data_IF_399122765826
#
_entry.id   IF_399122765826
#
_cell.length_a   1.000
_cell.length_b   1.000
_cell.length_c   1.000
_cell.angle_alpha   90.00
_cell.angle_beta   90.00
_cell.angle_gamma   90.00
#
_symmetry.space_group_name_H-M   'P 1'
#
loop_
_entity.id
_entity.type
_entity.pdbx_description
1 polymer ?
#
# COMPACT_ATOMS: atom_id res chain seq x y z
N UNK A 1 28.67 -12.65 4.52
CA UNK A 1 29.11 -11.16 3.61
C UNK A 1 28.60 -11.87 2.05
N UNK A 2 27.41 -11.24 1.74
CA UNK A 2 27.85 -11.51 0.08
C UNK A 2 27.94 -10.60 -0.88
N UNK A 3 28.46 -11.20 -2.00
CA UNK A 3 29.28 -10.50 -2.95
C UNK A 3 28.83 -9.22 -3.74
N UNK A 4 29.33 -8.31 -3.83
CA UNK A 4 28.81 -7.14 -4.52
C UNK A 4 29.29 -6.90 -5.82
N UNK A 5 28.63 -7.83 -6.85
CA UNK A 5 28.97 -7.78 -8.45
C UNK A 5 29.35 -5.99 -8.46
N UNK A 6 30.24 -6.22 -9.98
CA UNK A 6 30.48 -5.12 -10.82
C UNK A 6 28.99 -4.82 -12.42
N UNK A 7 28.26 -4.46 -11.98
CA UNK A 7 27.39 -3.72 -12.88
C UNK A 7 27.85 -2.92 -13.93
N UNK A 8 27.12 -2.91 -15.55
CA UNK A 8 27.60 -2.39 -16.54
C UNK A 8 26.53 -1.44 -17.20
N UNK A 9 26.84 -0.21 -16.66
CA UNK A 9 25.88 0.98 -17.53
C UNK A 9 25.58 0.62 -18.99
N UNK A 10 24.26 0.86 -19.33
CA UNK A 10 24.27 0.67 -20.97
C UNK A 10 23.17 2.28 -21.14
N UNK A 11 23.95 2.15 -22.78
CA UNK A 11 23.33 3.37 -23.24
C UNK A 11 21.82 3.44 -23.57
N UNK A 12 21.14 4.48 -23.83
CA UNK A 12 19.97 4.85 -24.78
C UNK A 12 20.24 3.62 -26.30
N UNK A 13 21.22 3.15 -26.90
CA UNK A 13 21.48 2.48 -28.02
C UNK A 13 21.81 1.18 -27.83
N UNK A 14 21.46 0.87 -26.38
CA UNK A 14 21.79 -0.43 -25.53
C UNK A 14 23.18 -1.09 -25.63
N UNK A 15 24.07 -0.27 -26.08
CA UNK A 15 25.53 -0.46 -26.16
C UNK A 15 25.67 -0.69 -24.57
N UNK A 16 26.61 -1.76 -24.21
CA UNK A 16 27.43 -1.76 -22.69
C UNK A 16 28.50 -0.40 -22.80
N UNK A 17 28.46 0.86 -21.72
CA UNK A 17 29.27 1.99 -21.65
C UNK A 17 30.28 1.43 -20.61
N UNK A 18 32.00 2.08 -20.74
CA UNK A 18 32.90 1.55 -19.81
C UNK A 18 32.27 2.07 -18.56
N UNK A 19 31.50 2.86 -18.07
CA UNK A 19 31.23 2.96 -17.08
C UNK A 19 30.97 2.01 -16.12
N UNK A 20 31.30 1.07 -15.10
CA UNK A 20 30.77 -0.01 -14.25
C UNK A 20 30.86 0.64 -12.70
N UNK A 21 29.25 0.15 -12.23
CA UNK A 21 29.23 1.03 -10.45
C UNK A 21 28.76 -0.65 -9.99
N UNK A 22 29.32 -0.77 -8.50
CA UNK A 22 28.93 -1.40 -7.73
C UNK A 22 27.72 -1.52 -7.33
N UNK A 23 27.25 -2.76 -7.47
CA UNK A 23 25.66 -3.03 -7.12
C UNK A 23 25.83 -2.57 -5.53
N UNK A 24 24.80 -1.18 -5.27
CA UNK A 24 24.18 -0.96 -3.78
C UNK A 24 24.08 -1.82 -3.00
N UNK A 25 23.96 -1.95 -1.51
CA UNK A 25 23.65 -2.95 -0.84
C UNK A 25 22.36 -2.89 -0.50
N UNK A 26 21.14 -1.76 -1.18
CA UNK A 26 20.02 -1.86 -1.13
C UNK A 26 19.32 -3.32 -1.56
N UNK A 27 20.13 -3.97 -2.97
CA UNK A 27 19.60 -4.76 -3.56
C UNK A 27 19.96 -6.21 -3.07
N UNK A 28 20.81 -6.33 -2.05
CA UNK A 28 20.99 -7.54 -1.82
C UNK A 28 20.53 -7.58 0.20
N UNK A 29 19.12 -6.75 0.76
CA UNK A 29 18.93 -6.71 1.58
C UNK A 29 17.88 -8.10 1.46
N UNK A 30 17.41 -8.73 2.73
CA UNK A 30 16.95 -9.73 3.02
C UNK A 30 15.34 -9.05 2.36
N UNK A 31 14.16 -9.76 2.09
CA UNK A 31 13.26 -9.43 1.55
C UNK A 31 12.02 -10.09 2.49
N UNK A 32 11.57 -9.23 3.15
CA UNK A 32 10.75 -9.43 4.27
C UNK A 32 8.85 -9.08 3.98
N UNK A 33 8.45 -9.92 2.63
CA UNK A 33 7.05 -10.34 2.46
C UNK A 33 6.24 -10.06 3.27
N UNK A 34 6.14 -10.28 4.42
CA UNK A 34 5.44 -9.50 5.53
C UNK A 34 5.44 -8.22 6.15
N UNK A 35 6.45 -7.45 6.32
CA UNK A 35 6.55 -6.03 6.19
C UNK A 35 6.13 -5.13 5.13
N UNK A 36 6.46 -5.85 4.06
CA UNK A 36 6.07 -5.37 2.75
C UNK A 36 4.58 -4.99 3.03
N UNK A 37 3.80 -6.40 2.71
CA UNK A 37 2.43 -6.45 2.88
C UNK A 37 1.61 -5.49 4.47
N UNK A 38 2.11 -5.87 5.47
CA UNK A 38 1.75 -5.44 6.51
C UNK A 38 1.84 -3.82 6.29
N UNK A 39 2.86 -2.95 5.69
CA UNK A 39 3.34 -1.62 5.58
C UNK A 39 2.55 -0.96 4.09
N UNK A 40 2.24 -1.94 3.27
CA UNK A 40 1.45 -1.46 2.61
C UNK A 40 -0.46 -1.47 2.68
N UNK A 41 -0.75 -2.48 3.59
CA UNK A 41 -1.93 -2.46 3.99
C UNK A 41 -2.24 -1.05 4.68
N UNK A 42 -1.19 -0.90 5.78
CA UNK A 42 -1.54 0.45 6.58
C UNK A 42 -1.31 1.95 5.77
N UNK A 43 -0.61 2.06 4.69
CA UNK A 43 -0.57 3.27 4.05
C UNK A 43 -1.93 3.32 2.98
N UNK A 44 -1.93 1.76 2.50
CA UNK A 44 -3.27 1.91 1.20
C UNK A 44 -4.77 2.53 2.07
N UNK A 45 -4.64 2.23 3.81
CA UNK A 45 -5.86 3.21 4.07
C UNK A 45 -5.99 4.09 4.44
N UNK A 46 -5.05 5.15 4.47
CA UNK A 46 -4.31 6.46 5.07
C UNK A 46 -5.03 7.29 3.81
N UNK A 47 -5.12 6.77 2.60
CA UNK A 47 -5.65 7.36 1.41
C UNK A 47 -7.50 7.79 1.01
N UNK A 48 -7.83 6.59 1.88
CA UNK A 48 -9.72 6.30 2.29
C UNK A 48 -10.50 7.52 2.31
N UNK A 49 -11.17 8.06 1.82
CA UNK A 49 -12.51 9.34 2.35
C UNK A 49 -13.28 8.21 2.73
N UNK A 50 -13.53 9.15 4.17
CA UNK A 50 -14.52 8.71 4.88
C UNK A 50 -16.09 8.87 4.50
N UNK A 51 -16.90 7.65 4.34
CA UNK A 51 -18.30 7.74 4.06
C UNK A 51 -19.52 7.35 4.96
N UNK A 52 -20.25 7.55 5.01
CA UNK A 52 -21.42 7.31 6.27
C UNK A 52 -22.93 7.50 5.53
N UNK A 53 -23.70 6.92 6.06
CA UNK A 53 -25.27 7.50 6.13
C UNK A 53 -26.13 8.10 6.66
N UNK A 54 -26.83 9.11 6.14
CA UNK A 54 -27.46 9.98 6.78
C UNK A 54 -27.90 9.51 8.10
N UNK A 55 -27.37 9.92 9.24
CA UNK A 55 -28.34 10.29 10.87
C UNK A 55 -29.15 9.94 11.27
N UNK A 56 -30.44 10.69 9.73
CA UNK A 56 -32.09 10.76 9.77
C UNK A 56 -32.21 9.52 9.35
N UNK A 57 -31.44 8.85 8.60
CA UNK A 57 -32.12 7.71 7.51
C UNK A 57 -33.09 6.69 8.33
N UNK A 58 -34.22 6.61 8.07
CA UNK A 58 -34.89 6.26 8.75
C UNK A 58 -35.95 6.51 9.84
N UNK A 59 -35.11 7.57 10.16
CA UNK A 59 -36.01 8.28 11.59
C UNK A 59 -36.75 9.39 10.39
N UNK A 60 -36.95 10.36 9.89
CA UNK A 60 -37.88 10.80 8.95
C UNK A 60 -39.17 10.14 9.08
N UNK A 61 -39.91 9.99 10.05
CA UNK A 61 -41.28 8.86 10.08
C UNK A 61 -41.94 8.94 11.08
N UNK A 62 -43.56 8.89 11.25
CA UNK A 62 -44.07 9.41 12.37
C UNK A 62 -44.43 8.21 12.68
N UNK A 63 -44.45 7.33 13.87
CA UNK A 63 -44.23 6.19 14.57
C UNK A 63 -44.15 6.32 15.92
N UNK A 64 -45.31 5.55 16.56
CA UNK A 64 -45.81 4.89 17.88
C UNK A 64 -45.49 3.64 18.07
N UNK A 65 -45.25 3.55 19.19
CA UNK A 65 -45.69 2.13 19.60
C UNK A 65 -47.45 1.85 20.07
N UNK A 66 -47.84 0.17 19.76
CA UNK A 66 -49.29 -0.25 19.67
C UNK A 66 -49.53 -0.42 21.41
N UNK A 67 -48.37 -0.24 22.30
CA UNK A 67 -48.78 -0.56 23.56
C UNK A 67 -48.41 -2.26 23.54
N UNK A 68 -48.71 -2.77 24.98
CA UNK A 68 -49.11 -3.99 25.14
C UNK A 68 -49.94 -5.07 25.31
N UNK A 69 -51.10 -4.53 24.68
CA UNK A 69 -52.38 -5.10 25.05
C UNK A 69 -53.42 -4.96 23.58
N UNK A 70 -53.08 -5.02 22.41
CA UNK A 70 -54.10 -5.24 21.37
C UNK A 70 -54.04 -6.85 20.95
#
# INVERSE_FOLDING_TARGET
>A
MSARPLVTVYDDSNAATSKQIKLPNVFLTPIRTDLVQFIHDQVRKNRRQAHAVSTKAGHQTSAESWGTGH
#
